data_IF_902063090826
#
_entry.id   IF_902063090826
#
_cell.length_a   1.000
_cell.length_b   1.000
_cell.length_c   1.000
_cell.angle_alpha   90.00
_cell.angle_beta   90.00
_cell.angle_gamma   90.00
#
_symmetry.space_group_name_H-M   'P 1'
#
loop_
_entity.id
_entity.type
_entity.pdbx_description
1 polymer ?
#
# COMPACT_ATOMS: atom_id res chain seq x y z
N UNK A 1 40.19 53.93 17.82
CA UNK A 1 38.73 54.32 16.89
C UNK A 1 38.66 53.40 16.10
N UNK A 2 37.71 51.81 16.52
CA UNK A 2 37.71 50.95 15.57
C UNK A 2 36.71 49.97 15.94
N UNK A 3 35.60 49.41 15.39
CA UNK A 3 35.04 48.12 15.70
C UNK A 3 33.71 48.63 16.60
N UNK A 4 33.00 49.05 15.70
CA UNK A 4 31.65 49.17 16.45
C UNK A 4 30.36 48.29 15.55
N UNK A 5 30.59 47.95 13.93
CA UNK A 5 29.41 48.01 12.98
C UNK A 5 29.17 46.61 12.95
N UNK A 6 29.90 45.49 13.70
CA UNK A 6 29.29 44.21 13.34
C UNK A 6 28.13 43.60 14.33
N UNK A 7 27.82 44.29 15.26
CA UNK A 7 26.51 43.54 16.13
C UNK A 7 25.31 43.67 15.35
N UNK A 8 25.06 44.29 15.04
CA UNK A 8 23.47 45.12 14.61
C UNK A 8 23.06 43.80 13.48
N UNK A 9 24.36 43.53 12.45
CA UNK A 9 23.80 42.62 11.29
C UNK A 9 23.55 41.24 11.75
N UNK A 10 24.62 40.86 12.61
CA UNK A 10 24.13 39.74 13.48
C UNK A 10 23.23 39.09 14.15
N UNK A 11 22.77 40.16 14.75
CA UNK A 11 21.36 40.17 15.38
C UNK A 11 20.28 40.48 14.38
N UNK A 12 20.00 40.89 13.38
CA UNK A 12 19.74 40.83 12.54
C UNK A 12 19.08 39.41 11.59
N UNK A 13 20.39 39.10 10.87
CA UNK A 13 20.76 37.23 10.47
C UNK A 13 19.91 36.35 11.84
N UNK A 14 20.54 36.60 12.71
CA UNK A 14 19.81 35.34 13.69
C UNK A 14 18.72 35.18 14.38
N UNK A 15 17.66 36.62 14.01
CA UNK A 15 16.08 37.25 14.09
C UNK A 15 15.54 36.48 12.49
N UNK A 16 16.30 36.53 12.12
CA UNK A 16 15.62 35.69 10.05
C UNK A 16 15.90 34.35 10.77
N UNK A 17 16.92 33.56 11.39
CA UNK A 17 17.25 32.63 10.89
C UNK A 17 16.03 31.66 11.83
N UNK A 18 16.31 32.40 13.55
CA UNK A 18 14.51 32.32 14.44
C UNK A 18 13.57 31.70 13.14
N UNK A 19 13.23 32.78 13.03
CA UNK A 19 11.85 33.01 12.30
C UNK A 19 11.56 31.53 10.93
N UNK A 20 12.18 31.67 10.05
CA UNK A 20 12.35 30.67 9.60
C UNK A 20 12.37 28.82 10.06
N UNK A 21 13.24 29.26 10.95
CA UNK A 21 13.12 27.85 12.27
C UNK A 21 11.55 27.40 12.59
N UNK A 22 11.29 28.33 13.56
CA UNK A 22 9.50 27.92 13.98
C UNK A 22 8.71 28.17 12.55
N UNK A 23 8.83 28.60 11.49
CA UNK A 23 7.54 28.55 9.96
C UNK A 23 8.11 27.02 9.98
N UNK A 24 9.02 26.58 9.77
CA UNK A 24 9.59 25.23 9.43
C UNK A 24 8.87 24.59 10.51
N UNK A 25 9.36 24.63 11.32
CA UNK A 25 8.70 23.26 13.00
C UNK A 25 7.37 23.04 13.03
N UNK A 26 6.59 24.63 12.75
CA UNK A 26 5.04 24.83 12.30
C UNK A 26 4.74 23.98 11.48
N UNK A 27 5.10 23.99 10.14
CA UNK A 27 4.80 23.23 8.89
C UNK A 27 4.82 21.80 8.91
N UNK A 28 5.69 21.53 9.38
CA UNK A 28 6.32 20.29 9.73
C UNK A 28 5.32 19.30 10.92
N UNK A 29 5.30 20.03 11.96
CA UNK A 29 3.84 19.93 12.57
C UNK A 29 2.83 19.45 12.35
N UNK A 30 2.21 20.39 11.31
CA UNK A 30 0.97 20.44 10.99
C UNK A 30 0.52 19.36 10.29
N UNK A 31 2.00 19.09 9.61
CA UNK A 31 1.79 18.04 8.34
C UNK A 31 1.82 16.65 8.96
N UNK A 32 2.49 16.58 9.68
CA UNK A 32 2.82 15.54 11.44
C UNK A 32 0.79 14.95 11.59
N UNK A 33 0.55 15.87 12.16
CA UNK A 33 -1.00 16.25 12.72
C UNK A 33 -2.07 15.86 11.73
N UNK A 34 -1.82 16.40 10.42
CA UNK A 34 -2.65 15.92 9.07
C UNK A 34 -2.44 14.17 8.80
N UNK A 35 -1.10 13.91 8.69
CA UNK A 35 -0.91 12.74 8.20
C UNK A 35 -1.17 11.71 9.44
N UNK A 36 -1.53 11.70 11.02
CA UNK A 36 -2.00 11.15 11.99
C UNK A 36 -2.98 11.38 12.23
N UNK A 37 -4.11 12.49 12.03
CA UNK A 37 -5.99 12.67 11.61
C UNK A 37 -6.06 11.82 10.21
N UNK A 38 -5.24 11.68 9.45
CA UNK A 38 -5.87 11.02 8.25
C UNK A 38 -5.71 9.17 8.57
N UNK A 39 -4.69 8.77 9.19
CA UNK A 39 -4.35 7.18 9.64
C UNK A 39 -5.49 7.71 10.38
N UNK A 40 -6.45 8.29 11.59
CA UNK A 40 -7.01 7.85 12.54
C UNK A 40 -8.53 7.84 11.67
N UNK A 41 -9.03 8.44 10.79
CA UNK A 41 -10.18 8.50 10.12
C UNK A 41 -10.06 7.41 9.27
N UNK A 42 -8.97 6.99 8.79
CA UNK A 42 -9.18 5.56 8.11
C UNK A 42 -9.34 4.42 8.97
N UNK A 43 -8.61 4.91 10.23
CA UNK A 43 -8.44 2.80 11.13
C UNK A 43 -10.03 3.60 11.77
N UNK A 44 -11.10 4.43 11.49
CA UNK A 44 -12.37 4.91 12.03
C UNK A 44 -13.35 4.20 10.37
N UNK A 45 -12.71 3.79 10.19
CA UNK A 45 -13.53 3.15 8.66
C UNK A 45 -14.53 4.27 7.71
N UNK A 46 -13.91 5.45 8.39
CA UNK A 46 -14.19 6.61 7.47
C UNK A 46 -14.55 6.56 5.83
N UNK A 47 -13.59 6.05 5.47
CA UNK A 47 -13.36 5.40 4.19
C UNK A 47 -13.39 4.36 3.66
N UNK A 48 -14.66 3.46 4.34
CA UNK A 48 -14.89 1.96 4.21
C UNK A 48 -14.40 1.18 5.10
N UNK A 49 -15.47 -0.01 5.57
CA UNK A 49 -14.70 -0.72 6.45
C UNK A 49 -13.69 -1.67 6.40
N UNK A 50 -12.38 -1.62 7.09
CA UNK A 50 -11.24 -2.55 6.69
C UNK A 50 -12.25 -4.44 7.04
N UNK A 51 -11.44 -4.94 6.66
CA UNK A 51 -11.73 -6.70 6.49
C UNK A 51 -11.35 -6.67 7.83
N UNK A 52 -12.02 -7.79 8.44
CA UNK A 52 -11.84 -8.99 9.93
C UNK A 52 -10.83 -9.37 9.39
N UNK A 53 -10.54 -10.23 10.89
CA UNK A 53 -9.43 -10.88 10.76
C UNK A 53 -10.08 -12.39 10.23
N UNK A 54 -10.90 -12.50 10.43
CA UNK A 54 -11.78 -13.94 9.59
C UNK A 54 -11.71 -13.40 8.23
N UNK A 55 -11.90 -12.98 7.77
CA UNK A 55 -12.11 -12.25 6.42
C UNK A 55 -10.78 -12.70 5.96
N UNK A 56 -9.84 -11.85 6.15
CA UNK A 56 -8.40 -12.12 5.92
C UNK A 56 -7.54 -13.66 6.24
N UNK A 57 -8.30 -14.74 7.03
CA UNK A 57 -7.72 -15.45 6.66
C UNK A 57 -8.68 -16.89 5.78
N UNK A 58 -9.86 -16.49 6.08
CA UNK A 58 -10.65 -16.83 4.77
C UNK A 58 -11.81 -16.16 3.65
N UNK A 59 -11.12 -16.05 2.95
CA UNK A 59 -11.29 -14.90 2.06
C UNK A 59 -12.20 -15.09 1.30
N UNK A 60 -13.43 -14.45 1.01
CA UNK A 60 -14.37 -15.46 0.14
C UNK A 60 -14.15 -15.04 -1.59
N UNK A 61 -13.49 -16.70 -1.78
CA UNK A 61 -13.31 -16.81 -2.78
C UNK A 61 -14.43 -16.99 -3.65
N UNK A 62 -15.22 -15.96 -4.88
CA UNK A 62 -16.23 -17.12 -5.88
C UNK A 62 -15.35 -17.66 -6.33
N UNK A 63 -15.56 -18.78 -6.54
CA UNK A 63 -14.92 -20.02 -6.79
C UNK A 63 -16.56 -20.49 -7.95
N UNK A 64 -16.10 -20.99 -9.19
CA UNK A 64 -16.86 -21.23 -10.01
C UNK A 64 -18.02 -22.25 -9.25
N UNK A 65 -18.92 -22.56 -9.82
CA UNK A 65 -20.18 -23.79 -8.87
C UNK A 65 -20.19 -24.76 -10.16
N UNK A 66 -19.52 -26.10 -9.84
CA UNK A 66 -19.89 -26.94 -11.09
C UNK A 66 -21.40 -27.58 -10.71
N UNK A 67 -21.65 -27.87 -12.34
CA UNK A 67 -23.08 -29.22 -12.13
C UNK A 67 -22.50 -30.47 -12.66
N UNK A 68 -22.79 -30.88 -11.92
CA UNK A 68 -22.55 -32.28 -12.10
C UNK A 68 -23.59 -33.50 -11.77
N UNK A 69 -23.60 -34.66 -12.83
CA UNK A 69 -25.01 -35.68 -13.09
C UNK A 69 -24.70 -36.51 -12.41
N UNK A 70 -25.14 -37.65 -12.04
CA UNK A 70 -25.81 -38.49 -10.63
C UNK A 70 -24.44 -39.52 -10.93
N UNK A 71 -23.69 -39.50 -12.03
CA UNK A 71 -22.56 -40.51 -12.93
C UNK A 71 -21.08 -39.57 -12.03
N UNK A 72 -21.11 -38.26 -11.41
CA UNK A 72 -20.20 -37.54 -11.08
C UNK A 72 -19.33 -37.01 -12.55
N UNK A 73 -19.98 -36.70 -13.59
CA UNK A 73 -19.69 -35.68 -14.64
C UNK A 73 -19.54 -34.75 -14.34
N UNK A 74 -18.79 -33.65 -14.48
CA UNK A 74 -19.01 -32.47 -14.76
C UNK A 74 -19.80 -31.93 -16.07
N UNK A 75 -20.93 -31.63 -15.98
CA UNK A 75 -21.91 -31.09 -17.23
C UNK A 75 -21.39 -29.44 -17.66
N UNK A 76 -21.30 -28.69 -16.50
CA UNK A 76 -21.08 -27.15 -17.15
C UNK A 76 -20.43 -27.21 -15.73
N UNK A 77 -20.27 -25.66 -15.95
CA UNK A 77 -19.74 -24.07 -15.06
C UNK A 77 -20.52 -23.09 -14.77
N UNK A 78 -21.02 -22.45 -13.58
CA UNK A 78 -21.63 -21.30 -13.29
C UNK A 78 -20.51 -20.64 -12.85
N UNK A 79 -20.30 -19.84 -13.16
CA UNK A 79 -19.30 -18.70 -12.89
C UNK A 79 -19.28 -17.06 -12.80
N UNK A 80 -18.99 -16.56 -11.93
CA UNK A 80 -18.99 -14.73 -12.20
C UNK A 80 -17.62 -14.73 -13.21
N UNK A 81 -16.58 -15.24 -12.25
CA UNK A 81 -14.88 -15.91 -12.80
C UNK A 81 -14.69 -17.37 -12.78
N UNK A 82 -13.96 -17.51 -13.71
CA UNK A 82 -13.85 -19.02 -13.58
C UNK A 82 -12.43 -19.23 -12.40
N UNK A 83 -12.64 -19.05 -11.66
CA UNK A 83 -11.60 -19.79 -10.76
C UNK A 83 -11.91 -21.47 -9.97
N UNK A 84 -11.15 -22.21 -10.00
CA UNK A 84 -10.67 -22.81 -9.50
C UNK A 84 -9.40 -23.21 -8.51
N UNK A 85 -10.00 -23.88 -7.31
CA UNK A 85 -8.93 -23.78 -6.29
C UNK A 85 -7.62 -24.80 -6.75
N UNK A 86 -6.95 -24.41 -6.11
CA UNK A 86 -5.58 -25.09 -6.25
C UNK A 86 -4.42 -24.87 -4.96
N UNK A 87 -4.44 -26.20 -4.55
CA UNK A 87 -3.45 -25.92 -3.40
C UNK A 87 -1.85 -25.73 -3.73
N UNK A 88 -1.34 -25.13 -2.50
CA UNK A 88 0.12 -24.77 -2.82
C UNK A 88 0.96 -25.91 -3.35
N UNK A 89 0.54 -27.18 -2.91
CA UNK A 89 1.11 -28.24 -2.92
C UNK A 89 1.34 -29.27 -4.33
N UNK A 90 0.07 -28.05 -5.43
CA UNK A 90 0.10 -28.84 -7.07
C UNK A 90 0.55 -27.52 -7.52
N UNK A 91 0.95 -26.46 -7.15
CA UNK A 91 1.93 -25.27 -7.93
C UNK A 91 3.34 -25.73 -8.11
N UNK A 92 3.53 -25.94 -9.23
CA UNK A 92 5.43 -26.21 -9.86
C UNK A 92 6.06 -25.55 -9.39
N UNK A 93 7.60 -25.51 -8.89
CA UNK A 93 8.12 -24.94 -7.77
C UNK A 93 8.17 -23.54 -9.45
N UNK A 94 8.86 -23.94 -10.00
CA UNK A 94 9.39 -23.27 -11.50
C UNK A 94 8.16 -21.93 -11.72
N UNK A 95 6.40 -22.24 -11.51
CA UNK A 95 5.61 -21.36 -11.75
C UNK A 95 5.82 -20.46 -10.77
N UNK A 96 6.22 -20.69 -9.37
CA UNK A 96 6.51 -20.14 -7.63
C UNK A 96 7.68 -19.00 -8.08
N UNK A 97 8.43 -19.53 -8.59
CA UNK A 97 9.83 -18.81 -8.81
C UNK A 97 10.20 -17.75 -9.70
N UNK A 98 9.17 -18.26 -11.08
CA UNK A 98 8.66 -17.15 -11.92
C UNK A 98 8.25 -15.67 -11.50
N UNK A 99 6.87 -16.43 -10.69
CA UNK A 99 5.83 -15.19 -10.30
C UNK A 99 6.87 -14.18 -9.23
N UNK A 100 7.24 -14.58 -8.12
CA UNK A 100 8.20 -13.87 -7.72
C UNK A 100 9.33 -12.95 -8.18
N UNK A 101 9.82 -13.62 -8.98
CA UNK A 101 10.83 -12.83 -9.66
C UNK A 101 10.51 -11.92 -10.66
N UNK A 102 9.16 -12.11 -11.65
CA UNK A 102 8.62 -10.77 -12.04
C UNK A 102 7.97 -10.00 -11.16
N UNK A 103 7.24 -10.29 -10.08
CA UNK A 103 6.19 -9.37 -9.18
C UNK A 103 7.07 -8.66 -8.21
N UNK A 104 8.13 -9.40 -7.50
CA UNK A 104 8.30 -9.00 -5.99
C UNK A 104 9.70 -9.77 -5.56
N UNK A 105 10.66 -9.58 -6.68
CA UNK A 105 12.33 -10.30 -6.44
C UNK A 105 12.68 -10.23 -5.06
N UNK A 106 12.06 -9.40 -4.32
CA UNK A 106 12.38 -9.43 -3.00
C UNK A 106 11.23 -10.25 -2.01
N UNK A 107 10.55 -10.32 -2.13
CA UNK A 107 9.69 -11.03 -1.36
C UNK A 107 9.50 -12.04 -0.42
N UNK A 108 10.98 -12.30 0.12
CA UNK A 108 11.26 -12.95 1.42
C UNK A 108 12.33 -12.04 1.86
N UNK A 109 12.32 -10.77 1.67
CA UNK A 109 13.32 -10.05 2.21
C UNK A 109 12.49 -8.97 3.11
N UNK A 110 11.55 -8.75 2.87
CA UNK A 110 10.27 -8.01 3.73
C UNK A 110 9.06 -8.89 3.91
N UNK A 111 8.39 -8.06 5.25
CA UNK A 111 6.74 -8.49 5.56
C UNK A 111 5.59 -7.55 5.22
N UNK A 112 5.37 -7.95 3.74
CA UNK A 112 4.19 -7.22 3.25
C UNK A 112 4.42 -5.76 2.46
N UNK A 113 5.17 -5.39 2.87
CA UNK A 113 6.17 -4.00 1.94
C UNK A 113 7.38 -3.66 1.92
N UNK A 114 7.62 -3.33 0.71
CA UNK A 114 8.49 -3.66 0.09
C UNK A 114 9.37 -1.93 0.36
N UNK A 115 10.17 -1.90 1.01
CA UNK A 115 10.12 -0.25 1.50
C UNK A 115 11.21 0.76 0.29
N UNK A 116 12.07 -0.10 0.22
CA UNK A 116 13.02 0.20 -1.03
C UNK A 116 12.86 0.12 -2.20
N UNK A 117 12.04 -0.67 -2.45
CA UNK A 117 11.31 -0.77 -3.76
C UNK A 117 9.79 0.45 -4.05
N UNK A 118 9.13 0.80 -2.52
CA UNK A 118 8.87 2.52 -2.06
C UNK A 118 9.02 3.24 -2.56
N UNK A 119 10.66 3.34 -1.91
CA UNK A 119 11.33 4.65 -1.81
C UNK A 119 11.90 4.89 -3.22
N UNK A 120 12.01 3.91 -4.06
CA UNK A 120 12.55 4.11 -5.20
C UNK A 120 11.46 4.74 -6.56
N UNK A 121 10.39 4.10 -5.93
CA UNK A 121 8.53 4.63 -6.93
C UNK A 121 8.44 6.07 -6.51
N UNK A 122 8.54 6.33 -5.18
CA UNK A 122 8.19 7.99 -4.41
C UNK A 122 9.74 8.74 -5.56
N UNK A 123 11.00 8.35 -5.21
CA UNK A 123 11.89 9.43 -5.90
C UNK A 123 11.69 9.41 -7.65
N UNK A 124 11.48 8.40 -7.96
CA UNK A 124 11.32 8.04 -9.68
C UNK A 124 9.46 8.66 -9.68
N UNK A 125 9.00 8.85 -8.91
CA UNK A 125 7.66 9.49 -9.55
C UNK A 125 6.86 8.15 -10.15
N UNK A 126 7.30 7.26 -9.94
CA UNK A 126 6.70 5.75 -10.68
C UNK A 126 7.16 5.42 -12.10
N UNK A 127 8.23 6.32 -12.61
CA UNK A 127 8.90 6.51 -13.96
C UNK A 127 10.16 4.83 -13.95
N UNK A 128 10.52 4.54 -12.63
CA UNK A 128 11.14 3.66 -12.40
C UNK A 128 10.42 2.37 -12.27
N UNK A 129 8.96 1.70 -12.58
CA UNK A 129 8.54 0.89 -12.28
C UNK A 129 7.32 0.80 -11.01
N UNK A 130 6.40 -0.06 -11.16
CA UNK A 130 5.53 -0.28 -9.57
C UNK A 130 6.62 -0.86 -8.12
N UNK A 131 6.04 -0.10 -7.18
CA UNK A 131 6.29 -1.01 -5.87
C UNK A 131 5.99 -1.78 -5.27
N UNK A 132 4.44 -2.37 -5.65
CA UNK A 132 3.49 -3.15 -4.98
C UNK A 132 4.12 -4.53 -5.08
N UNK A 133 3.93 -4.68 -4.07
CA UNK A 133 4.37 -6.54 -3.31
C UNK A 133 3.65 -7.31 -4.11
N UNK A 134 3.61 -8.98 -4.06
CA UNK A 134 2.67 -9.62 -4.25
C UNK A 134 1.52 -9.65 -2.94
N UNK A 135 2.16 -9.57 -1.54
CA UNK A 135 1.08 -9.16 -0.68
C UNK A 135 -0.10 -7.96 -0.75
N UNK A 136 0.87 -6.68 -1.69
CA UNK A 136 -0.36 -6.02 -1.78
C UNK A 136 -1.19 -6.23 -2.80
N UNK A 137 -0.58 -6.71 -4.05
CA UNK A 137 -1.44 -7.52 -4.87
C UNK A 137 -2.72 -7.87 -4.68
N UNK A 138 -2.62 -8.88 -3.88
CA UNK A 138 -3.49 -10.02 -2.80
C UNK A 138 -4.69 -9.57 -1.98
N UNK A 139 -4.17 -8.52 -1.39
CA UNK A 139 -5.22 -7.32 -0.50
C UNK A 139 -6.35 -6.44 -1.37
N UNK A 140 -5.14 -6.10 -2.31
CA UNK A 140 -6.39 -5.00 -3.59
C UNK A 140 -6.99 -6.15 -4.48
N UNK A 141 -6.51 -7.80 -4.57
CA UNK A 141 -7.70 -8.46 -5.46
C UNK A 141 -8.88 -9.23 -3.92
N UNK A 142 -8.79 -9.53 -3.67
CA UNK A 142 -9.53 -9.52 -2.45
C UNK A 142 -10.33 -8.59 -1.32
N UNK A 143 -10.03 -7.37 -1.36
CA UNK A 143 -10.53 -6.43 -0.09
C UNK A 143 -11.63 -5.21 -1.57
N UNK A 144 -10.88 -4.88 -2.63
CA UNK A 144 -10.73 -3.79 -3.10
C UNK A 144 -11.04 -3.74 -4.54
N UNK A 145 -10.91 -5.27 -5.17
CA UNK A 145 -10.78 -5.34 -6.46
C UNK A 145 -10.51 -4.28 -7.68
N UNK A 146 -11.41 -3.76 -8.13
CA UNK A 146 -10.62 -2.86 -9.51
C UNK A 146 -10.83 -1.44 -8.60
N UNK A 147 -9.47 -0.80 -9.07
CA UNK A 147 -8.91 0.60 -7.89
C UNK A 147 -9.82 1.54 -8.47
N UNK A 148 -11.00 2.62 -7.80
CA UNK A 148 -10.90 4.22 -7.45
C UNK A 148 -9.81 4.64 -8.84
N UNK A 149 -11.05 4.80 -9.79
CA UNK A 149 -10.24 6.34 -11.07
C UNK A 149 -10.02 7.91 -9.71
N UNK A 150 -10.68 8.20 -9.35
CA UNK A 150 -10.31 9.23 -8.65
C UNK A 150 -8.83 9.27 -7.54
N UNK A 151 -8.33 9.76 -8.06
CA UNK A 151 -6.89 9.86 -7.33
C UNK A 151 -6.92 9.93 -5.87
N UNK A 152 -7.48 11.07 -5.25
CA UNK A 152 -7.80 10.81 -3.01
C UNK A 152 -8.27 9.35 -3.08
N UNK A 153 -9.36 8.81 -3.38
CA UNK A 153 -9.43 7.44 -3.15
C UNK A 153 -8.49 6.41 -3.55
N UNK A 154 -7.78 6.59 -4.39
CA UNK A 154 -6.43 5.69 -4.50
C UNK A 154 -5.52 5.72 -3.91
N UNK A 155 -5.07 6.42 -3.31
CA UNK A 155 -4.75 6.98 -2.37
C UNK A 155 -4.93 5.84 -0.73
N UNK A 156 -5.82 6.58 -0.60
CA UNK A 156 -7.03 5.51 0.52
C UNK A 156 -6.51 4.49 0.39
N UNK A 157 -7.19 3.65 -1.04
CA UNK A 157 -6.84 2.31 -1.17
C UNK A 157 -5.77 1.85 -0.88
N UNK A 158 -4.26 2.40 -1.49
CA UNK A 158 -3.08 2.04 -0.91
C UNK A 158 -2.90 1.80 0.25
N UNK A 159 -3.34 2.91 1.08
CA UNK A 159 -2.54 3.10 2.73
C UNK A 159 -3.12 1.68 2.73
N UNK A 160 -5.10 1.48 2.87
CA UNK A 160 -5.46 0.23 3.30
C UNK A 160 -4.97 -0.81 2.56
N UNK A 161 -4.12 -1.31 1.40
CA UNK A 161 -3.64 -2.34 0.80
C UNK A 161 -2.41 -2.49 1.96
N UNK A 162 -1.58 -1.64 1.89
CA UNK A 162 -0.75 -1.50 3.41
C UNK A 162 -0.78 -1.91 4.48
N UNK A 163 -2.01 -1.44 5.09
CA UNK A 163 -1.94 -1.63 6.93
C UNK A 163 -2.60 -3.82 6.63
N UNK A 164 -3.28 -3.88 5.45
CA UNK A 164 -3.78 -5.55 5.15
C UNK A 164 -2.68 -6.37 4.71
N UNK A 165 -1.15 -6.08 3.83
CA UNK A 165 -0.26 -6.48 4.03
C UNK A 165 0.65 -6.84 5.30
N UNK A 166 0.37 -6.06 6.28
CA UNK A 166 1.44 -5.91 7.57
C UNK A 166 0.99 -7.23 8.40
#
# INVERSE_FOLDING_TARGET
MAVRKNNTSSKAIDKDINYYKKKFWKIYFYGLGILALFFLFASWGLFGSMPSFEDLENPDSNLATEIISSDGVVLGKYFQKNRSQLKYSDLPKNLVDALVATEDARFYEHSGIDGRGTMRAIVSLGTSGGASTLTQQLAKQLFHGEGSKFLPFRIVQKIKEWIIAI
#
